data_IF_482611987844
#
_entry.id   IF_482611987844
#
_cell.length_a   1.000
_cell.length_b   1.000
_cell.length_c   1.000
_cell.angle_alpha   90.00
_cell.angle_beta   90.00
_cell.angle_gamma   90.00
#
_symmetry.space_group_name_H-M   'P 1'
#
loop_
_entity.id
_entity.type
_entity.pdbx_description
1 polymer ?
#
# COMPACT_ATOMS: atom_id res chain seq x y z
N UNK A 1 -15.38 -14.56 14.42
CA UNK A 1 -16.35 -13.65 14.03
C UNK A 1 -16.89 -14.12 13.07
N UNK A 2 -18.04 -14.34 13.13
CA UNK A 2 -18.36 -15.09 11.69
C UNK A 2 -19.60 -13.94 10.79
N UNK A 3 -19.40 -13.91 9.78
CA UNK A 3 -19.55 -13.27 8.80
C UNK A 3 -20.74 -13.38 8.15
N UNK A 4 -21.35 -14.79 8.06
CA UNK A 4 -22.60 -14.98 7.47
C UNK A 4 -22.30 -14.96 6.20
N UNK A 5 -21.65 -15.42 5.72
CA UNK A 5 -20.72 -15.55 4.43
C UNK A 5 -20.92 -14.46 3.42
N UNK A 6 -20.85 -13.27 4.24
CA UNK A 6 -21.00 -11.47 3.84
C UNK A 6 -19.45 -11.41 3.32
N UNK A 7 -18.35 -12.17 3.88
CA UNK A 7 -16.85 -11.89 3.52
C UNK A 7 -16.64 -13.24 2.92
N UNK A 8 -15.99 -13.60 1.70
CA UNK A 8 -15.47 -14.99 1.53
C UNK A 8 -13.67 -15.08 1.13
N UNK A 9 -13.29 -16.24 2.19
CA UNK A 9 -12.49 -16.26 0.96
C UNK A 9 -11.96 -17.00 0.09
N UNK A 10 -11.53 -17.06 -1.29
CA UNK A 10 -11.77 -18.36 -2.51
C UNK A 10 -10.32 -17.63 -3.45
N UNK A 11 -9.67 -18.51 -3.46
CA UNK A 11 -8.39 -18.72 -3.99
C UNK A 11 -7.70 -17.14 -3.67
N UNK A 12 -7.19 -16.90 -2.14
CA UNK A 12 -6.31 -16.45 -1.46
C UNK A 12 -6.98 -14.55 -2.09
N UNK A 13 -8.13 -14.44 -2.41
CA UNK A 13 -9.35 -13.55 -2.69
C UNK A 13 -9.88 -13.47 -1.67
N UNK A 14 -9.88 -12.14 -0.35
CA UNK A 14 -10.92 -11.92 0.35
C UNK A 14 -11.80 -10.84 -0.29
N UNK A 15 -13.20 -11.19 0.01
CA UNK A 15 -13.36 -10.37 -0.81
C UNK A 15 -15.49 -10.53 -0.79
N UNK A 16 -16.42 -9.63 -1.04
CA UNK A 16 -15.97 -8.32 -1.00
C UNK A 16 -15.75 -7.16 -0.78
N UNK A 17 -14.48 -6.48 -0.89
CA UNK A 17 -13.84 -5.28 -0.35
C UNK A 17 -13.34 -4.21 -1.13
N UNK A 18 -14.44 -3.15 -1.14
CA UNK A 18 -14.08 -2.25 -1.10
C UNK A 18 -12.44 -1.45 -1.06
N UNK A 19 -12.04 -0.80 -1.84
CA UNK A 19 -10.53 -0.43 -1.88
C UNK A 19 -9.74 -1.35 -0.88
N UNK A 20 -9.91 -2.47 -0.87
CA UNK A 20 -9.00 -3.76 0.09
C UNK A 20 -8.85 -3.53 1.55
N UNK A 21 -10.39 -2.72 1.93
CA UNK A 21 -10.86 -2.12 2.98
C UNK A 21 -11.38 -2.77 3.74
N UNK A 22 -13.06 -2.14 2.96
CA UNK A 22 -14.18 -2.13 3.44
C UNK A 22 -15.36 -3.62 3.10
N UNK A 23 -15.54 -4.44 3.95
CA UNK A 23 -16.96 -5.11 3.25
C UNK A 23 -18.15 -4.49 3.17
N UNK A 24 -18.22 -4.02 1.76
CA UNK A 24 -19.35 -2.89 1.81
C UNK A 24 -21.25 -2.99 2.42
N UNK A 25 -21.38 -4.35 3.09
CA UNK A 25 -22.55 -4.57 3.60
C UNK A 25 -22.06 -4.63 4.80
N UNK A 26 -21.08 -4.73 5.20
CA UNK A 26 -20.72 -4.48 7.17
C UNK A 26 -19.51 -3.44 7.24
N UNK A 27 -19.48 -2.20 6.28
CA UNK A 27 -19.01 -1.43 6.70
C UNK A 27 -20.06 0.21 7.25
N UNK A 28 -19.04 0.96 8.17
CA UNK A 28 -18.00 0.85 8.79
C UNK A 28 -17.69 0.25 9.72
N UNK A 29 -18.53 -0.45 10.49
CA UNK A 29 -18.55 -1.67 11.22
C UNK A 29 -17.53 -2.43 11.52
N UNK A 30 -16.90 -3.11 10.27
CA UNK A 30 -16.57 -4.22 10.04
C UNK A 30 -14.80 -3.30 8.87
N UNK A 31 -13.67 -3.82 8.71
CA UNK A 31 -12.83 -2.99 8.15
C UNK A 31 -11.49 -3.92 8.32
N UNK A 32 -11.27 -3.97 7.27
CA UNK A 32 -9.23 -5.31 7.14
C UNK A 32 -8.66 -3.64 7.13
N UNK A 33 -7.07 -4.59 7.64
CA UNK A 33 -5.83 -3.79 7.73
C UNK A 33 -5.14 -4.75 7.53
N UNK A 34 -4.10 -5.11 6.31
CA UNK A 34 -3.17 -5.75 6.15
C UNK A 34 -3.38 -6.68 4.77
N UNK A 35 -4.65 -6.55 4.06
CA UNK A 35 -5.07 -7.12 3.07
C UNK A 35 -4.03 -7.35 2.19
N UNK A 36 -4.14 -5.94 1.55
CA UNK A 36 -2.75 -5.85 0.48
C UNK A 36 -1.48 -6.46 0.69
N UNK A 37 -0.86 -7.42 -0.66
CA UNK A 37 0.60 -8.12 -0.29
C UNK A 37 1.31 -6.94 -1.58
N UNK A 38 2.61 -6.97 -1.00
CA UNK A 38 3.88 -6.44 -2.13
C UNK A 38 3.73 -5.17 -2.04
N UNK A 39 3.10 -4.36 -1.17
CA UNK A 39 3.27 -2.79 -0.95
C UNK A 39 4.46 -2.33 0.40
N UNK A 40 4.75 -1.61 0.21
CA UNK A 40 5.22 -0.77 1.77
C UNK A 40 4.65 -0.91 2.85
N UNK A 41 5.16 -2.19 3.39
CA UNK A 41 3.99 -2.62 4.81
C UNK A 41 3.95 -1.65 5.36
N UNK A 42 4.95 -0.99 6.15
CA UNK A 42 4.42 0.14 7.37
C UNK A 42 3.91 0.77 7.02
N UNK A 43 3.87 1.89 5.79
CA UNK A 43 3.50 2.72 4.79
C UNK A 43 1.88 2.53 4.69
N UNK A 44 1.85 1.49 3.70
CA UNK A 44 0.42 1.54 3.26
C UNK A 44 -0.36 0.99 4.78
N UNK A 45 0.01 0.54 5.80
CA UNK A 45 -1.31 -0.36 6.62
C UNK A 45 -1.44 1.25 7.71
N UNK A 46 -0.53 2.05 7.89
CA UNK A 46 -0.75 2.78 8.21
C UNK A 46 -1.54 4.10 8.01
N UNK A 47 -1.66 3.92 6.20
CA UNK A 47 -3.00 4.61 5.75
C UNK A 47 -3.85 4.40 5.64
N UNK A 48 -4.18 2.85 5.31
CA UNK A 48 -5.51 2.12 5.80
C UNK A 48 -5.99 2.16 7.25
N UNK A 49 -5.07 2.29 8.11
CA UNK A 49 -5.72 2.30 9.40
C UNK A 49 -6.23 4.08 9.80
N UNK A 50 -5.51 5.03 9.34
CA UNK A 50 -5.90 6.38 9.18
C UNK A 50 -6.91 6.37 8.85
N UNK A 51 -7.36 5.90 7.19
CA UNK A 51 -8.19 6.04 6.95
C UNK A 51 -9.44 5.44 7.43
N UNK A 52 -9.64 4.10 8.03
CA UNK A 52 -10.44 3.32 8.88
C UNK A 52 -11.35 4.29 9.77
N UNK A 53 -9.80 4.97 10.73
CA UNK A 53 -10.17 5.61 11.97
C UNK A 53 -10.88 7.28 11.61
N UNK A 54 -10.41 7.87 10.59
CA UNK A 54 -11.43 8.43 10.07
C UNK A 54 -12.89 8.53 9.49
N UNK A 55 -13.21 7.57 9.21
CA UNK A 55 -14.55 7.04 8.73
C UNK A 55 -14.76 6.23 10.02
N UNK A 56 -14.40 6.15 10.67
CA UNK A 56 -15.77 5.92 12.25
C UNK A 56 -15.36 6.64 13.11
N UNK A 57 -14.84 8.03 12.73
CA UNK A 57 -14.96 9.37 13.73
C UNK A 57 -15.56 10.14 12.87
N UNK A 58 -16.35 9.59 12.00
CA UNK A 58 -17.30 10.29 10.75
C UNK A 58 -16.05 11.67 10.31
N UNK A 59 -15.29 11.81 10.19
CA UNK A 59 -14.25 12.93 9.65
C UNK A 59 -14.34 12.59 8.02
N UNK A 60 -14.33 11.10 7.62
CA UNK A 60 -14.54 11.00 6.22
C UNK A 60 -15.78 10.30 6.02
N UNK A 61 -16.28 10.22 4.62
CA UNK A 61 -17.35 9.38 4.69
C UNK A 61 -17.38 8.39 3.44
N UNK A 62 -17.77 7.20 3.51
CA UNK A 62 -18.19 5.93 2.63
C UNK A 62 -19.06 6.55 1.26
N UNK A 63 -18.87 6.54 0.29
CA UNK A 63 -19.97 6.25 -0.74
C UNK A 63 -21.11 5.64 -0.13
N UNK A 64 -21.93 4.81 -1.40
CA UNK A 64 -22.73 4.17 -0.96
C UNK A 64 -22.66 3.01 -1.10
N UNK A 65 -23.49 2.17 -0.27
CA UNK A 65 -23.38 0.63 -0.32
C UNK A 65 -22.97 -0.30 -1.65
N UNK A 66 -24.01 0.19 -2.98
CA UNK A 66 -24.35 -0.14 -3.80
C UNK A 66 -22.66 0.13 -5.04
N UNK A 67 -22.61 1.71 -5.01
CA UNK A 67 -21.54 2.32 -5.59
C UNK A 67 -20.07 1.44 -5.11
N UNK A 68 -20.15 1.37 -3.70
CA UNK A 68 -19.09 0.51 -3.19
C UNK A 68 -18.59 -1.29 -3.90
N UNK A 69 -20.00 -1.75 -3.71
CA UNK A 69 -19.87 -2.91 -4.37
C UNK A 69 -19.88 -2.88 -6.00
N UNK A 70 -20.59 -1.61 -6.85
CA UNK A 70 -19.87 -1.59 -8.35
C UNK A 70 -18.25 -1.11 -8.41
N UNK A 71 -17.83 -0.37 -8.02
CA UNK A 71 -16.12 -0.18 -7.56
C UNK A 71 -15.40 -1.41 -7.65
N UNK A 72 -15.95 -2.63 -6.63
CA UNK A 72 -15.05 -3.96 -6.58
C UNK A 72 -15.43 -4.71 -7.78
N UNK A 73 -16.69 -4.90 -8.12
CA UNK A 73 -16.87 -5.69 -9.08
C UNK A 73 -16.03 -4.80 -10.54
N UNK A 74 -16.20 -3.54 -10.71
CA UNK A 74 -14.93 -2.85 -11.71
C UNK A 74 -13.82 -3.25 -11.69
N UNK A 75 -13.10 -3.42 -10.51
CA UNK A 75 -11.63 -3.32 -10.35
C UNK A 75 -11.29 -5.24 -10.34
N UNK A 76 -12.19 -6.18 -10.07
CA UNK A 76 -12.46 -7.43 -10.04
C UNK A 76 -11.72 -7.98 -11.65
N UNK A 77 -12.82 -7.28 -12.28
CA UNK A 77 -13.24 -7.02 -13.74
C UNK A 77 -12.15 -6.91 -14.33
N UNK A 78 -11.40 -5.68 -14.14
CA UNK A 78 -10.34 -5.18 -14.87
C UNK A 78 -8.93 -5.95 -14.89
N UNK A 79 -8.90 -6.43 -13.42
CA UNK A 79 -7.81 -7.73 -13.20
C UNK A 79 -7.98 -8.83 -13.94
N UNK A 80 -9.30 -9.36 -14.21
CA UNK A 80 -9.27 -10.80 -14.78
C UNK A 80 -9.57 -10.66 -16.25
N UNK A 81 -9.54 -8.97 -17.30
CA UNK A 81 -9.19 -8.56 -18.51
C UNK A 81 -7.74 -8.37 -18.54
N UNK A 82 -7.22 -8.33 -17.00
CA UNK A 82 -5.36 -7.75 -17.58
C UNK A 82 -4.99 -9.42 -17.77
N UNK A 83 -5.47 -10.61 -17.10
CA UNK A 83 -5.08 -11.84 -17.51
C UNK A 83 -4.52 -12.29 -15.69
N UNK A 84 -4.77 -11.35 -15.04
CA UNK A 84 -4.13 -11.04 -13.32
C UNK A 84 -4.96 -12.58 -12.49
N UNK A 85 -4.40 -13.23 -12.06
CA UNK A 85 -4.80 -14.49 -11.21
C UNK A 85 -5.58 -13.81 -10.15
N UNK A 86 -6.47 -14.46 -10.03
CA UNK A 86 -7.54 -14.30 -8.32
C UNK A 86 -6.79 -14.27 -7.10
N UNK A 87 -5.91 -15.41 -7.01
CA UNK A 87 -5.28 -15.16 -5.86
C UNK A 87 -4.38 -13.89 -5.77
N UNK A 88 -3.65 -13.23 -6.78
CA UNK A 88 -3.40 -11.72 -6.77
C UNK A 88 -4.20 -10.77 -7.19
N UNK A 89 -5.25 -10.82 -6.59
CA UNK A 89 -6.39 -9.83 -6.69
C UNK A 89 -6.03 -8.57 -5.73
N UNK A 90 -5.19 -8.88 -4.45
CA UNK A 90 -4.65 -8.07 -3.34
C UNK A 90 -3.34 -7.28 -4.02
N UNK A 91 -2.12 -7.70 -4.36
CA UNK A 91 -1.16 -7.38 -4.97
C UNK A 91 -0.64 -6.18 -5.92
N UNK A 92 -0.56 -5.20 -4.93
CA UNK A 92 -0.43 -4.23 -4.86
C UNK A 92 0.90 -3.48 -5.39
N UNK A 93 1.81 -3.73 -6.27
CA UNK A 93 3.25 -3.45 -6.60
C UNK A 93 3.00 -2.29 -7.39
N UNK A 94 2.55 -1.42 -6.66
CA UNK A 94 2.47 0.18 -7.36
C UNK A 94 2.53 1.47 -6.27
N UNK A 95 3.44 2.29 -6.34
CA UNK A 95 4.07 3.05 -5.75
C UNK A 95 2.96 4.26 -5.70
N UNK A 96 2.35 4.37 -7.19
CA UNK A 96 1.48 5.70 -7.24
C UNK A 96 0.42 5.44 -7.39
N UNK A 97 -0.31 4.21 -7.59
CA UNK A 97 -1.45 3.84 -6.70
C UNK A 97 -1.56 3.83 -4.81
N UNK A 98 -0.40 3.85 -4.09
CA UNK A 98 -0.37 3.58 -2.96
C UNK A 98 -0.52 4.92 -2.22
N UNK A 99 0.28 6.28 -2.94
CA UNK A 99 0.09 7.49 -2.65
C UNK A 99 -1.03 7.98 -3.36
N UNK A 100 -1.19 7.70 -4.15
CA UNK A 100 -3.25 8.43 -4.91
C UNK A 100 -4.34 7.67 -3.62
N UNK A 101 -4.02 6.52 -3.52
CA UNK A 101 -4.98 5.85 -1.86
C UNK A 101 -4.78 6.40 -1.07
N UNK A 102 -3.62 7.14 -0.61
CA UNK A 102 -3.08 7.52 0.90
C UNK A 102 -3.33 8.80 0.69
N UNK A 103 -3.35 10.34 -0.47
CA UNK A 103 -4.02 11.13 -0.36
C UNK A 103 -5.27 11.30 -0.92
N UNK A 104 -6.26 10.69 -1.44
CA UNK A 104 -7.60 10.69 -1.85
C UNK A 104 -8.28 9.85 -0.23
N UNK A 105 -7.55 9.34 0.03
CA UNK A 105 -8.82 8.62 1.04
C UNK A 105 -8.12 9.20 2.84
N UNK A 106 -7.10 9.58 2.81
CA UNK A 106 -6.77 10.18 4.02
C UNK A 106 -6.22 11.34 4.38
N UNK A 107 -5.96 11.56 3.21
CA UNK A 107 -4.75 13.09 2.70
C UNK A 107 -3.34 13.18 3.39
N UNK A 108 -3.11 11.27 3.00
CA UNK A 108 -1.61 11.16 3.45
C UNK A 108 -0.64 11.92 2.16
N UNK A 109 0.27 12.83 2.57
CA UNK A 109 1.29 13.06 1.49
C UNK A 109 2.14 12.12 0.54
N UNK A 110 2.18 12.03 -0.59
CA UNK A 110 2.56 11.44 -1.12
C UNK A 110 3.96 10.67 -0.91
N UNK A 111 4.77 9.61 -1.35
CA UNK A 111 6.05 9.41 -1.05
C UNK A 111 7.15 10.39 -1.53
N UNK A 112 8.00 11.24 -0.97
CA UNK A 112 9.04 11.95 -1.33
C UNK A 112 9.96 10.77 -2.93
N UNK A 113 10.12 11.24 -3.82
CA UNK A 113 10.48 10.88 -5.10
C UNK A 113 12.10 10.27 -4.64
N UNK A 114 12.93 10.56 -3.72
CA UNK A 114 14.20 9.77 -3.61
C UNK A 114 13.84 8.58 -2.55
N UNK A 115 12.18 8.66 -1.95
CA UNK A 115 12.17 7.00 -1.06
C UNK A 115 11.68 6.16 -2.31
N UNK A 116 10.64 7.00 -3.19
CA UNK A 116 10.38 5.91 -4.12
C UNK A 116 11.68 5.18 -5.03
N UNK A 117 12.87 5.94 -5.17
CA UNK A 117 13.67 5.68 -5.60
C UNK A 117 14.82 4.72 -4.99
N UNK A 118 14.67 4.86 -3.57
CA UNK A 118 15.22 4.09 -2.65
C UNK A 118 15.06 2.32 -3.20
N UNK A 119 13.13 2.71 -2.50
CA UNK A 119 12.36 1.43 -2.76
C UNK A 119 12.92 0.96 -4.16
N UNK A 120 12.80 1.09 -5.25
CA UNK A 120 12.82 0.52 -6.62
C UNK A 120 14.55 0.10 -6.90
N UNK A 121 15.70 0.88 -6.44
CA UNK A 121 16.81 0.29 -6.08
C UNK A 121 17.02 -0.86 -5.23
N UNK A 122 16.84 -0.82 -4.27
CA UNK A 122 16.92 -1.91 -3.37
C UNK A 122 15.94 -3.24 -3.93
N UNK A 123 15.12 -2.78 -4.75
CA UNK A 123 14.53 -4.32 -5.48
C UNK A 123 15.33 -4.64 -6.53
N UNK A 124 15.72 -3.99 -7.54
CA UNK A 124 16.46 -4.14 -8.59
C UNK A 124 18.03 -4.86 -8.08
N UNK A 125 18.48 -4.43 -6.92
CA UNK A 125 19.74 -4.69 -6.80
C UNK A 125 19.39 -6.56 -5.35
N UNK A 126 18.23 -6.34 -5.09
CA UNK A 126 17.71 -8.30 -4.48
C UNK A 126 17.68 -8.61 -5.47
N UNK A 127 16.73 -8.26 -6.85
CA UNK A 127 16.82 -9.31 -8.29
C UNK A 127 18.35 -9.55 -8.62
N UNK A 128 19.26 -8.57 -8.45
CA UNK A 128 20.50 -8.81 -9.52
C UNK A 128 21.54 -9.56 -8.77
N UNK A 129 21.22 -9.72 -7.33
CA UNK A 129 22.24 -10.24 -6.37
C UNK A 129 21.52 -10.49 -4.87
N UNK A 130 21.28 -11.19 -4.89
CA UNK A 130 19.72 -11.96 -3.71
C UNK A 130 20.76 -12.44 -2.67
N UNK A 131 22.27 -12.20 -2.23
CA UNK A 131 23.30 -12.87 -1.71
C UNK A 131 23.43 -11.06 -1.23
N UNK A 132 24.08 -10.74 -1.72
CA UNK A 132 25.11 -9.18 -1.18
C UNK A 132 24.28 -8.09 -1.53
N UNK A 133 22.66 -7.63 -1.73
CA UNK A 133 22.26 -6.51 -2.00
C UNK A 133 21.95 -5.28 -0.75
N UNK A 134 22.39 -6.20 0.79
CA UNK A 134 22.47 -5.51 1.37
C UNK A 134 23.65 -4.92 1.92
N UNK A 135 24.83 -5.33 1.35
CA UNK A 135 26.13 -5.12 1.95
C UNK A 135 26.49 -4.49 0.67
N UNK A 136 26.77 -4.51 -0.37
CA UNK A 136 26.81 -3.97 -1.66
C UNK A 136 25.84 -2.81 -2.43
N UNK A 137 24.93 -2.17 -1.83
CA UNK A 137 24.08 -0.84 -2.42
C UNK A 137 25.12 -0.22 -2.94
N UNK A 138 24.65 0.81 -3.76
CA UNK A 138 24.81 1.92 -4.09
C UNK A 138 23.52 3.12 -4.61
N UNK A 139 23.39 3.93 -3.07
CA UNK A 139 22.24 4.50 -3.38
C UNK A 139 22.71 5.93 -4.20
N UNK A 140 22.02 6.57 -5.14
CA UNK A 140 22.66 8.01 -6.07
C UNK A 140 22.80 8.88 -4.80
N UNK A 141 22.93 9.90 -5.40
CA UNK A 141 22.80 11.54 -4.47
C UNK A 141 21.84 11.71 -3.89
N UNK A 142 20.49 11.81 -4.73
CA UNK A 142 18.99 12.49 -3.88
C UNK A 142 19.05 11.23 -3.03
N UNK A 143 19.11 9.94 -3.17
CA UNK A 143 18.80 9.09 -2.10
C UNK A 143 19.62 9.43 -0.69
N UNK A 144 21.00 9.62 -0.63
CA UNK A 144 22.17 10.15 0.07
C UNK A 144 21.86 11.24 0.77
N UNK A 145 21.11 12.09 0.12
CA UNK A 145 21.02 13.48 0.56
C UNK A 145 19.37 13.31 1.61
N UNK A 146 18.44 12.77 0.91
CA UNK A 146 17.17 12.31 1.54
C UNK A 146 17.57 11.10 2.82
N UNK A 147 18.46 10.17 2.91
CA UNK A 147 18.85 9.67 4.39
C UNK A 147 19.80 10.82 4.91
N UNK A 148 20.41 11.81 4.66
CA UNK A 148 21.22 12.87 5.40
C UNK A 148 19.98 13.52 5.78
N UNK A 149 18.95 14.56 5.35
CA UNK A 149 18.19 15.19 5.86
C UNK A 149 17.32 14.88 6.73
N UNK A 150 16.97 13.43 7.10
CA UNK A 150 16.57 12.01 8.02
C UNK A 150 17.40 11.80 9.21
N UNK A 151 18.99 12.19 9.50
CA UNK A 151 19.79 11.54 9.89
C UNK A 151 20.00 10.06 9.98
N UNK A 152 20.12 9.85 8.98
CA UNK A 152 20.12 8.50 8.63
C UNK A 152 21.84 7.90 8.41
N UNK A 153 22.00 9.20 7.51
CA UNK A 153 23.79 10.05 7.01
C UNK A 153 24.09 9.88 7.56
N UNK A 154 25.72 10.53 7.97
CA UNK A 154 26.49 11.70 8.71
C UNK A 154 26.28 13.02 7.84
N UNK A 155 26.22 14.15 8.50
CA UNK A 155 26.51 15.36 7.33
C UNK A 155 27.98 15.33 6.96
N UNK A 156 28.25 16.17 5.40
CA UNK A 156 29.54 15.99 4.32
C UNK A 156 30.86 15.83 5.34
N UNK A 157 30.02 16.69 6.62
CA UNK A 157 31.42 17.25 7.65
C UNK A 157 31.73 16.16 8.69
N UNK A 158 31.16 15.37 9.20
CA UNK A 158 31.12 14.66 10.11
C UNK A 158 32.34 13.11 9.86
N UNK A 159 32.66 12.70 8.82
CA UNK A 159 33.43 11.96 8.21
C UNK A 159 34.86 11.92 8.46
N UNK A 160 35.34 13.42 8.66
CA UNK A 160 36.89 13.75 8.97
C UNK A 160 37.11 13.88 9.84
N UNK A 161 37.62 13.00 10.79
CA UNK A 161 38.33 12.96 12.11
C UNK A 161 39.49 11.54 12.28
#
# INVERSE_FOLDING_TARGET
>A
MDTGGVVTVDDNRVGPLFEHTFPPALAPSLSFVGVPRKVIVPLFYEVQARWVAQVLSGRRTLPPVEEMLCSVEEYNRAREMAGVPKSNTHVLFDLEYCDEFGEKHCGFPRLPEWKKELVWSSILNMREDHEMFRDNYHDSEPVREGLRSQGWLPGPDEGRG
#
